data_IF_709042951114
#
_entry.id   IF_709042951114
#
_cell.length_a   1.000
_cell.length_b   1.000
_cell.length_c   1.000
_cell.angle_alpha   90.00
_cell.angle_beta   90.00
_cell.angle_gamma   90.00
#
_symmetry.space_group_name_H-M   'P 1'
#
loop_
_entity.id
_entity.type
_entity.pdbx_description
1 polymer ?
#
# COMPACT_ATOMS: atom_id res chain seq x y z
N UNK A 1 -28.51 6.46 -11.51
CA UNK A 1 -27.73 5.21 -11.87
C UNK A 1 -26.88 6.04 -11.79
N UNK A 2 -25.87 7.20 -12.11
CA UNK A 2 -24.39 7.75 -11.25
C UNK A 2 -24.46 7.35 -10.09
N UNK A 3 -25.18 7.47 -9.12
CA UNK A 3 -24.93 7.74 -7.96
C UNK A 3 -24.57 5.62 -7.19
N UNK A 4 -25.70 4.82 -7.79
CA UNK A 4 -25.09 3.37 -7.79
C UNK A 4 -24.11 3.01 -8.24
N UNK A 5 -23.21 3.71 -9.63
CA UNK A 5 -22.39 3.47 -9.48
C UNK A 5 -20.95 4.00 -8.81
N UNK A 6 -21.23 5.52 -8.56
CA UNK A 6 -20.66 5.78 -7.79
C UNK A 6 -19.98 4.99 -6.14
N UNK A 7 -21.67 4.54 -5.71
CA UNK A 7 -21.31 3.94 -4.57
C UNK A 7 -20.71 2.19 -4.74
N UNK A 8 -20.71 1.85 -5.72
CA UNK A 8 -19.74 0.66 -6.35
C UNK A 8 -18.33 1.07 -6.38
N UNK A 9 -17.93 1.90 -7.12
CA UNK A 9 -16.84 2.43 -6.65
C UNK A 9 -16.14 3.07 -5.78
N UNK A 10 -17.01 3.55 -4.81
CA UNK A 10 -16.43 3.75 -3.09
C UNK A 10 -16.51 2.18 -2.33
N UNK A 11 -17.04 1.82 -2.71
CA UNK A 11 -16.92 -0.14 -1.92
C UNK A 11 -15.69 -0.49 -2.56
N UNK A 12 -15.84 -0.27 -4.04
CA UNK A 12 -14.47 -1.53 -4.62
C UNK A 12 -13.34 -0.98 -4.14
N UNK A 13 -13.10 0.43 -4.44
CA UNK A 13 -12.02 1.23 -4.24
C UNK A 13 -11.40 1.22 -2.66
N UNK A 14 -12.47 1.38 -1.70
CA UNK A 14 -12.19 0.90 -0.06
C UNK A 14 -12.12 -0.05 0.32
N UNK A 15 -11.92 -1.69 -0.31
CA UNK A 15 -12.15 -3.07 -0.21
C UNK A 15 -10.95 -3.32 -0.73
N UNK A 16 -10.30 -2.46 -1.93
CA UNK A 16 -9.25 -3.07 -2.70
C UNK A 16 -7.92 -2.28 -1.60
N UNK A 17 -7.91 -0.75 -1.26
CA UNK A 17 -7.51 0.13 -0.93
C UNK A 17 -6.72 -0.86 0.58
N UNK A 18 -8.19 -1.17 1.32
CA UNK A 18 -7.98 -2.10 2.57
C UNK A 18 -6.97 -3.71 1.89
N UNK A 19 -7.25 -4.24 1.21
CA UNK A 19 -6.40 -5.20 1.05
C UNK A 19 -5.08 -5.10 0.68
N UNK A 20 -5.00 -4.10 -0.10
CA UNK A 20 -3.47 -3.88 -0.45
C UNK A 20 -3.13 -3.12 0.58
N UNK A 21 -3.13 -2.44 1.52
CA UNK A 21 -2.44 -1.82 3.09
C UNK A 21 -2.15 -3.03 3.81
N UNK A 22 -3.19 -4.24 3.91
CA UNK A 22 -2.91 -5.56 4.60
C UNK A 22 -1.70 -6.36 4.00
N UNK A 23 -1.83 -6.55 2.75
CA UNK A 23 -0.88 -7.25 1.91
C UNK A 23 0.77 -6.28 2.13
N UNK A 24 0.32 -5.43 1.91
CA UNK A 24 2.06 -4.60 2.10
C UNK A 24 2.35 -4.51 3.34
N UNK A 25 1.38 -4.74 4.59
CA UNK A 25 1.49 -4.50 5.86
C UNK A 25 2.67 -6.59 6.06
N UNK A 26 2.15 -7.12 5.64
CA UNK A 26 1.95 -8.54 5.25
C UNK A 26 3.81 -9.12 4.70
N UNK A 27 4.19 -7.97 3.54
CA UNK A 27 4.67 -7.99 2.89
C UNK A 27 6.56 -7.29 3.79
N UNK A 28 5.92 -5.91 4.44
CA UNK A 28 6.79 -5.16 5.33
C UNK A 28 7.14 -6.02 6.35
N UNK A 29 5.95 -7.34 7.07
CA UNK A 29 6.51 -8.05 8.37
C UNK A 29 7.44 -9.70 7.73
N UNK A 30 7.18 -9.65 7.36
CA UNK A 30 8.12 -10.75 6.14
C UNK A 30 9.53 -10.90 5.75
N UNK A 31 9.25 -9.61 5.11
CA UNK A 31 10.73 -8.87 4.66
C UNK A 31 11.54 -8.39 5.65
N UNK A 32 10.47 -7.60 6.84
CA UNK A 32 11.66 -7.01 8.12
C UNK A 32 12.08 -8.46 8.93
N UNK A 33 11.33 -9.31 9.01
CA UNK A 33 12.23 -10.33 9.69
C UNK A 33 12.69 -11.21 9.35
N UNK A 34 12.87 -11.58 7.75
CA UNK A 34 13.87 -11.77 7.26
C UNK A 34 14.81 -10.86 6.49
N UNK A 35 14.68 -9.77 7.24
CA UNK A 35 16.12 -8.87 6.89
C UNK A 35 16.74 -8.92 8.60
N UNK A 36 16.17 -9.08 9.61
CA UNK A 36 16.49 -9.30 10.94
C UNK A 36 17.07 -10.55 11.33
N UNK A 37 16.38 -11.71 10.77
CA UNK A 37 16.92 -12.90 11.14
C UNK A 37 17.59 -13.95 10.13
N UNK A 38 17.27 -13.58 8.43
CA UNK A 38 17.89 -13.66 7.62
C UNK A 38 19.46 -14.10 7.49
N UNK A 39 20.02 -15.50 6.80
CA UNK A 39 20.99 -15.40 6.64
C UNK A 39 22.06 -14.25 6.05
N UNK A 40 23.28 -13.64 6.43
CA UNK A 40 23.49 -13.01 5.68
C UNK A 40 23.92 -12.49 3.92
N UNK A 41 23.90 -13.59 3.39
CA UNK A 41 23.70 -13.96 2.14
C UNK A 41 22.36 -13.23 1.67
N UNK A 42 21.40 -13.50 2.18
CA UNK A 42 19.96 -12.56 1.63
C UNK A 42 19.33 -11.46 2.16
N UNK A 43 20.07 -10.88 3.46
CA UNK A 43 19.90 -9.96 4.17
C UNK A 43 19.92 -8.54 3.22
N UNK A 44 20.56 -8.55 2.67
CA UNK A 44 20.76 -6.79 1.86
C UNK A 44 19.64 -7.40 0.49
N UNK A 45 19.03 -8.57 0.47
CA UNK A 45 17.86 -8.64 -1.02
C UNK A 45 16.56 -8.18 -0.27
N UNK A 46 16.40 -8.86 0.79
CA UNK A 46 15.24 -8.71 1.80
C UNK A 46 15.07 -6.85 2.25
N UNK A 47 15.98 -6.16 2.37
CA UNK A 47 16.29 -5.10 2.42
C UNK A 47 16.05 -3.97 1.84
N UNK A 48 16.51 -4.25 0.27
CA UNK A 48 15.71 -3.71 -0.78
C UNK A 48 14.42 -3.82 -1.17
N UNK A 49 13.74 -5.21 -0.69
CA UNK A 49 12.20 -5.51 -1.22
C UNK A 49 11.68 -4.85 0.42
N UNK A 50 11.86 -4.75 1.47
CA UNK A 50 11.18 -3.90 2.64
C UNK A 50 10.96 -2.57 1.89
N UNK A 51 11.98 -1.82 1.64
CA UNK A 51 12.29 -0.57 1.06
C UNK A 51 11.39 0.02 -0.52
N UNK A 52 11.33 -0.94 -0.94
CA UNK A 52 10.16 -1.21 -2.38
C UNK A 52 8.58 -1.55 -1.30
N UNK A 53 8.27 -1.90 -0.89
CA UNK A 53 7.42 -2.27 0.18
C UNK A 53 7.07 -0.92 0.89
N UNK A 54 7.50 -0.02 1.57
CA UNK A 54 7.60 0.85 2.16
C UNK A 54 7.52 2.10 1.27
N UNK A 55 8.35 2.26 0.01
CA UNK A 55 7.72 3.36 -0.80
C UNK A 55 6.52 2.90 -2.07
N UNK A 56 6.32 1.77 -1.59
CA UNK A 56 4.71 1.66 -2.54
C UNK A 56 3.76 1.32 -1.44
N UNK A 57 4.12 1.57 -0.38
CA UNK A 57 3.00 1.94 0.47
C UNK A 57 2.53 3.54 0.61
N UNK A 58 3.59 4.14 0.77
CA UNK A 58 3.62 5.36 1.04
C UNK A 58 2.86 6.33 -0.44
N UNK A 59 3.66 5.91 -1.36
CA UNK A 59 2.97 6.37 -2.66
C UNK A 59 1.30 5.90 -2.79
N UNK A 60 1.01 4.54 -1.75
CA UNK A 60 -0.44 4.66 -2.42
C UNK A 60 -1.12 5.45 -1.14
N UNK A 61 -0.77 5.87 -0.15
CA UNK A 61 -1.32 6.83 1.20
C UNK A 61 -1.18 8.11 0.38
N UNK A 62 -0.47 8.81 -0.08
CA UNK A 62 -0.14 10.21 -0.96
C UNK A 62 -1.46 9.75 -2.05
N UNK A 63 -1.47 8.69 -3.33
CA UNK A 63 -2.77 9.32 -3.91
C UNK A 63 -3.90 9.22 -3.24
N UNK A 64 -4.31 9.14 -1.34
CA UNK A 64 -5.30 9.33 -1.24
C UNK A 64 -5.79 10.73 -1.09
N UNK A 65 -4.73 11.46 -0.72
CA UNK A 65 -4.75 12.80 -0.35
C UNK A 65 -4.36 13.86 -1.67
N UNK A 66 -4.04 13.25 -2.63
CA UNK A 66 -3.78 13.55 -4.29
C UNK A 66 -5.02 13.48 -4.41
N UNK A 67 -5.84 12.91 -4.34
CA UNK A 67 -7.57 12.96 -4.76
C UNK A 67 -8.14 13.81 -4.23
N UNK A 68 -8.14 13.97 -2.62
CA UNK A 68 -8.80 14.84 -1.51
C UNK A 68 -8.41 16.27 -2.12
N UNK A 69 -7.64 16.14 -2.31
CA UNK A 69 -6.78 17.82 -2.56
C UNK A 69 -7.52 18.45 -3.82
N UNK A 70 -7.65 17.55 -5.24
CA UNK A 70 -8.51 17.67 -6.19
C UNK A 70 -9.80 18.11 -6.19
N UNK A 71 -10.13 16.92 -4.85
CA UNK A 71 -12.25 17.38 -4.46
C UNK A 71 -12.43 18.15 -3.95
N UNK A 72 -11.25 18.80 -3.25
CA UNK A 72 -11.63 20.32 -2.60
C UNK A 72 -11.51 21.33 -3.01
N UNK A 73 -10.75 21.34 -4.05
CA UNK A 73 -10.35 22.38 -5.04
C UNK A 73 -10.82 23.13 -6.01
N UNK A 74 -11.48 22.02 -6.58
CA UNK A 74 -12.32 21.74 -8.38
C UNK A 74 -13.46 22.05 -7.86
#
# INVERSE_FOLDING_TARGET
MFESLQGLFNTLFGDITKTFITLFTIGILVCGLMAAFGGEENQPRFKKGLISCIVGLIVFVLAKQIVDYFQSNL
#
